data_IF_559356999620
#
_entry.id   IF_559356999620
#
_cell.length_a   1.000
_cell.length_b   1.000
_cell.length_c   1.000
_cell.angle_alpha   90.00
_cell.angle_beta   90.00
_cell.angle_gamma   90.00
#
_symmetry.space_group_name_H-M   'P 1'
#
loop_
_entity.id
_entity.type
_entity.pdbx_description
1 polymer ?
#
# COMPACT_ATOMS: atom_id res chain seq x y z
N UNK A 1 -2.25 2.01 -24.22
CA UNK A 1 -3.20 2.04 -23.71
C UNK A 1 -2.58 1.43 -21.96
N UNK A 2 -3.15 1.57 -20.91
CA UNK A 2 -2.70 1.38 -19.71
C UNK A 2 -4.46 0.85 -19.14
N UNK A 3 -4.32 -0.06 -18.69
CA UNK A 3 -5.38 -0.55 -17.70
C UNK A 3 -5.55 0.17 -16.60
N UNK A 4 -6.26 0.22 -15.48
CA UNK A 4 -6.20 1.29 -14.46
C UNK A 4 -5.27 0.38 -13.51
N UNK A 5 -5.34 -0.64 -13.31
CA UNK A 5 -4.07 -1.50 -12.35
C UNK A 5 -3.08 -0.63 -12.34
N UNK A 6 -2.34 -0.78 -14.11
CA UNK A 6 -0.85 -0.19 -14.51
C UNK A 6 -0.85 1.27 -14.25
N UNK A 7 -2.54 1.62 -14.33
CA UNK A 7 -2.26 3.38 -13.81
C UNK A 7 -1.86 3.43 -12.26
N UNK A 8 -3.00 2.40 -11.36
CA UNK A 8 -2.01 2.42 -10.06
C UNK A 8 -0.75 2.16 -9.45
N UNK A 9 0.12 0.80 -10.20
CA UNK A 9 0.99 0.65 -10.29
C UNK A 9 2.39 1.90 -10.83
N UNK A 10 1.55 2.87 -11.98
CA UNK A 10 2.59 3.89 -12.58
C UNK A 10 2.91 4.94 -11.26
N UNK A 11 1.41 5.07 -10.31
CA UNK A 11 1.78 6.02 -9.26
C UNK A 11 1.97 5.36 -8.10
N UNK A 12 2.32 4.24 -7.66
CA UNK A 12 3.22 3.44 -6.59
C UNK A 12 4.30 3.45 -6.65
N UNK A 13 4.75 3.26 -7.82
CA UNK A 13 6.13 3.43 -8.12
C UNK A 13 7.40 4.51 -8.30
N UNK A 14 6.18 5.91 -8.61
CA UNK A 14 6.51 7.44 -8.75
C UNK A 14 6.71 7.92 -7.36
N UNK A 15 5.58 7.36 -6.47
CA UNK A 15 5.79 7.62 -5.12
C UNK A 15 7.04 7.13 -4.76
N UNK A 16 7.62 5.89 -4.69
CA UNK A 16 8.86 5.55 -4.46
C UNK A 16 10.13 6.50 -4.78
N UNK A 17 9.50 6.92 -6.21
CA UNK A 17 10.60 7.59 -7.18
C UNK A 17 10.59 9.33 -6.33
N UNK A 18 9.36 9.62 -5.87
CA UNK A 18 9.10 10.96 -5.19
C UNK A 18 10.29 10.98 -3.96
N UNK A 19 9.69 9.74 -3.08
CA UNK A 19 10.93 9.61 -1.85
C UNK A 19 12.04 9.46 -1.74
N UNK A 20 12.50 9.16 -2.77
CA UNK A 20 14.29 9.14 -3.27
C UNK A 20 14.57 10.33 -3.91
N UNK A 21 13.71 10.97 -4.62
CA UNK A 21 14.72 12.16 -5.19
C UNK A 21 14.33 13.38 -4.64
N UNK A 22 13.49 13.92 -3.43
CA UNK A 22 13.06 14.45 -2.83
C UNK A 22 13.29 14.97 -1.89
N UNK A 23 14.57 13.32 -1.28
CA UNK A 23 15.04 13.79 -0.06
C UNK A 23 16.09 15.04 0.01
N UNK A 24 15.96 15.45 1.54
CA UNK A 24 17.04 16.40 1.89
C UNK A 24 18.13 15.88 2.57
N UNK A 25 18.18 15.12 2.67
CA UNK A 25 19.42 14.15 3.60
C UNK A 25 20.70 13.81 2.87
N UNK A 26 21.53 14.06 3.30
CA UNK A 26 22.99 14.15 2.59
C UNK A 26 23.86 12.98 3.26
N UNK A 27 23.30 12.28 3.76
CA UNK A 27 23.48 10.86 4.49
C UNK A 27 22.92 9.70 3.76
N UNK A 28 23.47 9.00 2.82
CA UNK A 28 22.92 8.18 1.37
C UNK A 28 22.47 6.97 1.93
N UNK A 29 23.00 6.49 3.62
CA UNK A 29 22.16 5.30 4.22
C UNK A 29 21.31 5.25 4.81
N UNK A 30 20.54 6.44 4.75
CA UNK A 30 19.37 7.11 5.04
C UNK A 30 18.33 8.07 4.41
N UNK A 31 19.01 8.25 3.61
CA UNK A 31 18.45 9.48 1.89
C UNK A 31 17.34 8.90 1.67
N UNK A 32 16.46 9.16 1.12
CA UNK A 32 14.90 8.86 0.09
C UNK A 32 14.67 7.37 1.05
N UNK A 33 14.45 6.52 0.30
CA UNK A 33 14.48 5.32 0.67
C UNK A 33 14.72 3.88 1.57
N UNK A 34 16.34 4.91 1.76
CA UNK A 34 17.18 4.19 2.49
C UNK A 34 17.09 4.36 4.03
N UNK A 35 16.89 3.68 4.38
CA UNK A 35 16.90 3.13 5.65
C UNK A 35 15.60 3.43 6.74
N UNK A 36 14.75 3.62 5.50
CA UNK A 36 13.19 3.35 6.28
C UNK A 36 12.48 2.15 6.48
N UNK A 37 12.40 2.10 7.56
CA UNK A 37 11.45 0.80 8.08
C UNK A 37 10.51 0.23 6.84
N UNK A 38 10.26 -1.32 6.54
CA UNK A 38 9.88 -1.52 5.72
C UNK A 38 8.20 -1.46 5.79
N UNK A 39 7.69 -1.25 6.99
CA UNK A 39 6.47 -0.95 7.44
C UNK A 39 5.94 0.40 7.30
N UNK A 40 7.07 0.99 6.70
CA UNK A 40 6.84 2.40 6.25
C UNK A 40 6.95 2.80 5.08
N UNK A 41 7.85 2.06 4.20
CA UNK A 41 8.19 2.04 3.00
C UNK A 41 7.54 2.06 2.24
N UNK A 42 6.54 1.65 2.01
CA UNK A 42 5.19 1.76 1.06
C UNK A 42 4.29 3.30 1.35
N UNK A 43 4.86 3.78 2.23
CA UNK A 43 3.73 4.72 2.74
C UNK A 43 3.37 5.82 1.56
N UNK A 44 4.57 6.32 1.06
CA UNK A 44 4.83 7.16 -0.26
C UNK A 44 4.18 6.71 -1.23
N UNK A 45 4.59 5.36 -1.61
CA UNK A 45 4.09 4.82 -3.50
C UNK A 45 2.77 4.17 -2.90
N UNK A 46 1.47 3.79 -1.94
CA UNK A 46 0.52 3.82 -1.62
C UNK A 46 -0.47 4.91 -1.74
N UNK A 47 0.20 5.86 -1.19
CA UNK A 47 -0.46 7.94 -0.56
C UNK A 47 -0.57 7.66 -2.24
N UNK A 48 0.47 7.97 -3.40
CA UNK A 48 0.18 8.12 -4.74
C UNK A 48 -0.73 7.67 -5.39
N UNK A 49 -1.30 6.35 -4.81
CA UNK A 49 -2.34 5.51 -5.29
C UNK A 49 -3.69 6.25 -5.42
N UNK A 50 -3.81 7.14 -4.30
CA UNK A 50 -5.04 7.80 -3.99
C UNK A 50 -5.44 8.35 -4.59
N UNK A 51 -4.39 8.97 -5.39
CA UNK A 51 -4.79 10.50 -6.59
C UNK A 51 -5.49 9.70 -7.58
N UNK A 52 -4.99 8.09 -8.18
CA UNK A 52 -5.48 7.79 -9.54
C UNK A 52 -7.14 7.47 -9.27
N UNK A 53 -7.88 7.47 -8.22
CA UNK A 53 -9.57 7.24 -7.68
C UNK A 53 -10.29 8.72 -7.78
N UNK A 54 -9.55 9.50 -7.95
CA UNK A 54 -10.10 10.87 -7.72
C UNK A 54 -10.83 11.04 -8.72
N UNK A 55 -12.01 12.03 -8.74
CA UNK A 55 -13.06 12.68 -10.02
C UNK A 55 -12.17 13.57 -10.27
N UNK A 56 -11.46 14.81 -9.83
CA UNK A 56 -10.54 15.65 -9.31
C UNK A 56 -9.30 15.29 -10.59
N UNK A 57 -8.95 13.92 -10.41
CA UNK A 57 -7.30 13.41 -11.14
C UNK A 57 -7.58 13.06 -12.59
N UNK A 58 -8.51 11.88 -12.59
CA UNK A 58 -8.88 11.34 -13.30
C UNK A 58 -9.07 11.71 -15.04
N UNK A 59 -9.49 12.83 -14.60
CA UNK A 59 -10.09 13.12 -15.95
C UNK A 59 -8.55 14.35 -16.49
N UNK A 60 -7.51 14.42 -15.23
CA UNK A 60 -6.21 15.20 -16.00
C UNK A 60 -4.94 14.03 -16.75
N UNK A 61 -5.22 12.79 -16.50
CA UNK A 61 -4.61 11.93 -16.94
C UNK A 61 -5.02 11.03 -17.72
N UNK A 62 -6.38 10.63 -17.92
CA UNK A 62 -7.63 10.22 -19.18
C UNK A 62 -7.75 10.89 -20.49
N UNK A 63 -7.82 9.80 -21.44
CA UNK A 63 -8.28 10.49 -22.78
C UNK A 63 -8.84 9.73 -23.70
N UNK A 64 -9.97 9.82 -24.50
CA UNK A 64 -10.28 9.17 -24.95
C UNK A 64 -8.79 8.64 -26.34
N UNK A 65 -8.62 7.72 -26.68
CA UNK A 65 -7.79 7.93 -27.91
C UNK A 65 -7.79 8.49 -29.06
N UNK A 66 -8.95 8.64 -29.40
CA UNK A 66 -9.26 9.50 -30.85
C UNK A 66 -9.45 10.69 -30.65
N UNK A 67 -10.47 11.01 -29.40
CA UNK A 67 -11.28 12.20 -29.69
C UNK A 67 -10.22 13.12 -28.53
N UNK A 68 -9.82 12.45 -27.47
CA UNK A 68 -8.74 13.39 -26.28
C UNK A 68 -10.28 13.61 -25.44
N UNK A 69 -11.31 13.25 -25.22
CA UNK A 69 -12.48 13.39 -24.29
C UNK A 69 -12.15 12.95 -23.16
N UNK A 70 -12.76 13.67 -22.12
CA UNK A 70 -12.02 12.88 -20.77
C UNK A 70 -13.14 11.65 -20.01
N UNK A 71 -12.75 10.85 -19.36
CA UNK A 71 -13.65 9.98 -19.30
C UNK A 71 -14.82 10.35 -18.62
N UNK A 72 -16.00 9.80 -19.30
CA UNK A 72 -16.99 9.83 -18.33
C UNK A 72 -17.34 10.24 -17.22
N UNK A 73 -17.75 10.51 -16.75
CA UNK A 73 -18.28 10.60 -15.03
C UNK A 73 -18.72 9.74 -14.58
N UNK A 74 -20.06 9.15 -15.71
CA UNK A 74 -20.25 7.61 -14.86
C UNK A 74 -19.63 6.56 -15.58
N UNK A 75 -18.83 6.36 -16.33
CA UNK A 75 -18.04 5.67 -16.14
C UNK A 75 -16.81 5.61 -15.23
N UNK A 76 -16.55 6.92 -14.67
CA UNK A 76 -15.36 6.87 -13.51
C UNK A 76 -16.13 6.52 -12.25
N UNK A 77 -17.77 6.71 -11.89
CA UNK A 77 -17.89 6.36 -11.14
C UNK A 77 -18.42 4.93 -10.90
N UNK A 78 -18.46 4.14 -11.89
CA UNK A 78 -18.59 2.47 -12.33
C UNK A 78 -17.36 2.32 -11.88
N UNK A 79 -15.78 2.61 -11.95
CA UNK A 79 -14.40 2.13 -11.99
C UNK A 79 -14.08 2.57 -10.21
N UNK A 80 -14.96 3.29 -9.68
CA UNK A 80 -14.35 4.04 -8.14
C UNK A 80 -15.44 2.77 -7.51
N UNK A 81 -16.67 2.41 -7.95
CA UNK A 81 -17.33 0.94 -7.16
C UNK A 81 -16.40 0.02 -7.26
N UNK A 82 -15.56 -0.13 -8.14
CA UNK A 82 -14.93 -1.45 -7.93
C UNK A 82 -13.40 -1.59 -7.00
N UNK A 83 -13.77 -0.60 -6.42
CA UNK A 83 -12.39 -0.81 -5.30
C UNK A 83 -13.05 -0.97 -4.16
N UNK A 84 -14.47 -0.87 -3.59
CA UNK A 84 -15.05 -1.49 -2.36
C UNK A 84 -15.78 -3.17 -3.09
N UNK A 85 -15.70 -3.45 -4.10
CA UNK A 85 -15.82 -4.78 -4.52
C UNK A 85 -15.33 -6.19 -4.27
N UNK A 86 -15.80 -6.56 -3.22
CA UNK A 86 -15.52 -7.87 -2.63
C UNK A 86 -13.63 -7.23 -1.46
N UNK A 87 -13.85 -6.27 -1.15
CA UNK A 87 -12.79 -5.51 -0.47
C UNK A 87 -12.80 -6.18 0.98
N UNK A 88 -13.29 -6.83 1.15
CA UNK A 88 -13.23 -7.93 2.83
C UNK A 88 -12.40 -9.31 2.20
N UNK A 89 -13.05 -9.97 1.23
CA UNK A 89 -12.16 -10.86 0.70
C UNK A 89 -10.96 -10.63 0.46
N UNK A 90 -10.30 -9.61 -0.14
CA UNK A 90 -9.24 -9.10 -0.74
C UNK A 90 -8.27 -8.66 0.66
N UNK A 91 -8.74 -7.88 1.40
CA UNK A 91 -8.20 -8.13 3.04
C UNK A 91 -7.86 -9.09 3.57
N UNK A 92 -9.06 -10.49 3.60
CA UNK A 92 -8.44 -11.70 4.31
C UNK A 92 -7.64 -12.45 3.30
N UNK A 93 -7.71 -12.11 2.08
CA UNK A 93 -6.52 -12.79 1.36
C UNK A 93 -4.91 -12.18 1.52
N UNK A 94 -4.89 -11.09 1.72
CA UNK A 94 -3.65 -9.96 2.29
C UNK A 94 -3.28 -10.74 3.64
N UNK A 95 -4.35 -10.85 4.63
CA UNK A 95 -3.73 -11.70 5.78
C UNK A 95 -3.51 -13.06 6.17
N UNK A 96 -4.21 -14.08 4.93
CA UNK A 96 -3.67 -15.29 4.85
C UNK A 96 -1.49 -14.88 4.43
N UNK A 97 -1.43 -14.16 3.75
CA UNK A 97 -0.05 -13.85 3.27
C UNK A 97 0.62 -13.37 4.30
N UNK A 98 0.01 -12.66 5.00
CA UNK A 98 1.06 -11.79 6.34
C UNK A 98 1.22 -12.98 7.00
N UNK A 99 -0.18 -13.51 7.60
CA UNK A 99 0.45 -14.45 8.46
C UNK A 99 0.98 -15.93 8.59
N UNK A 100 1.23 -16.17 7.15
CA UNK A 100 2.11 -16.94 6.92
C UNK A 100 3.21 -16.91 7.00
N UNK A 101 3.96 -15.69 6.33
CA UNK A 101 5.11 -15.20 6.29
C UNK A 101 5.62 -15.06 7.63
N UNK A 102 4.44 -14.58 8.67
CA UNK A 102 4.42 -14.35 9.84
C UNK A 102 5.35 -15.53 10.80
N UNK A 103 3.98 -16.44 10.80
CA UNK A 103 4.34 -17.82 11.01
C UNK A 103 5.49 -18.71 10.72
N UNK A 104 5.71 -18.70 10.02
CA UNK A 104 6.72 -19.32 8.97
C UNK A 104 8.40 -18.96 9.32
N UNK A 105 8.65 -17.78 10.00
CA UNK A 105 9.63 -17.32 10.08
C UNK A 105 9.54 -17.01 11.59
N UNK A 106 8.63 -16.81 12.65
CA UNK A 106 8.59 -16.64 14.07
C UNK A 106 8.56 -18.00 14.34
N UNK A 107 7.66 -19.54 14.24
CA UNK A 107 7.70 -20.64 14.33
C UNK A 107 9.10 -21.59 13.84
N UNK A 108 9.90 -21.14 13.38
CA UNK A 108 10.50 -21.92 12.27
C UNK A 108 12.18 -22.52 14.04
N UNK A 109 11.71 -24.15 13.49
CA UNK A 109 12.80 -24.79 14.33
C UNK A 109 13.10 -25.81 13.63
N UNK A 110 14.80 -25.41 13.74
CA UNK A 110 15.73 -26.46 13.19
C UNK A 110 15.82 -27.90 13.81
N UNK A 111 15.57 -28.85 12.90
CA UNK A 111 15.09 -30.39 13.06
C UNK A 111 13.48 -30.85 13.11
N UNK A 112 12.67 -29.87 12.70
CA UNK A 112 11.44 -30.65 12.21
C UNK A 112 10.68 -30.81 10.65
N UNK A 113 12.42 -30.11 9.89
CA UNK A 113 12.14 -30.63 8.62
C UNK A 113 11.06 -29.65 7.60
N UNK A 114 10.64 -29.17 6.63
CA UNK A 114 10.20 -28.66 5.65
C UNK A 114 8.11 -28.31 6.48
N UNK A 115 7.98 -27.65 7.29
CA UNK A 115 6.44 -26.88 7.59
C UNK A 115 6.33 -26.57 6.48
N UNK A 116 6.57 -25.39 5.77
CA UNK A 116 5.61 -24.90 4.66
C UNK A 116 4.40 -25.09 4.48
N UNK A 117 4.17 -26.20 3.63
CA UNK A 117 2.58 -25.93 3.71
C UNK A 117 1.88 -26.95 4.70
N UNK A 118 2.70 -27.40 6.04
CA UNK A 118 1.81 -27.56 6.58
C UNK A 118 1.46 -26.02 7.73
N UNK A 119 2.46 -24.95 7.87
CA UNK A 119 1.87 -23.73 7.98
C UNK A 119 0.96 -23.09 7.30
N UNK A 120 1.04 -23.30 5.67
CA UNK A 120 -0.04 -22.31 4.77
C UNK A 120 -1.66 -23.18 5.34
N UNK A 121 -1.37 -24.47 5.14
CA UNK A 121 -2.93 -24.97 5.44
C UNK A 121 -3.28 -24.57 6.82
N UNK A 122 -2.74 -24.35 7.87
CA UNK A 122 -3.34 -23.77 9.39
C UNK A 122 -3.69 -22.39 9.27
N UNK A 123 -2.85 -21.60 8.33
CA UNK A 123 -3.18 -20.55 8.07
C UNK A 123 -4.34 -19.80 7.31
N UNK A 124 -4.74 -20.99 6.08
CA UNK A 124 -6.04 -21.19 5.42
C UNK A 124 -7.25 -22.07 6.28
N UNK A 125 -6.76 -22.62 7.37
CA UNK A 125 -7.83 -23.08 8.19
C UNK A 125 -8.72 -22.16 9.16
N UNK A 126 -8.11 -20.55 9.31
CA UNK A 126 -8.19 -19.64 10.51
C UNK A 126 -8.85 -18.13 9.42
N UNK A 127 -8.06 -18.63 8.42
CA UNK A 127 -8.57 -16.98 7.33
C UNK A 127 -9.29 -17.05 6.05
N UNK A 128 -8.91 -18.92 5.52
CA UNK A 128 -8.82 -18.55 3.82
C UNK A 128 -10.90 -18.71 3.66
N UNK A 129 -11.14 -17.58 2.68
CA UNK A 129 -12.83 -17.90 2.51
C UNK A 129 -13.05 -18.96 1.20
N UNK A 130 -11.86 -19.01 0.50
CA UNK A 130 -12.04 -19.77 -0.82
C UNK A 130 -10.88 -20.60 -0.66
N UNK A 131 -11.14 -21.87 -0.52
CA UNK A 131 -9.70 -22.57 -0.46
C UNK A 131 -9.42 -23.09 -1.71
N UNK A 132 -7.88 -22.68 -2.29
CA UNK A 132 -7.52 -23.25 -3.30
C UNK A 132 -7.58 -24.62 -3.48
N UNK A 133 -7.30 -24.90 -4.47
CA UNK A 133 -7.21 -26.58 -4.64
C UNK A 133 -5.84 -27.17 -4.45
N UNK A 134 -5.83 -28.31 -3.95
CA UNK A 134 -4.65 -29.59 -3.38
C UNK A 134 -3.27 -29.52 -3.91
N UNK A 135 -3.51 -28.91 -5.58
CA UNK A 135 -2.26 -28.76 -6.29
C UNK A 135 -1.62 -27.40 -5.98
N UNK A 136 -2.28 -26.70 -5.69
CA UNK A 136 -1.50 -25.06 -5.50
C UNK A 136 -0.16 -24.85 -4.44
N UNK A 137 0.63 -24.61 -5.16
CA UNK A 137 1.79 -24.17 -4.55
C UNK A 137 2.22 -22.88 -4.32
N UNK A 138 1.36 -21.99 -4.14
CA UNK A 138 1.70 -20.32 -3.63
C UNK A 138 2.68 -20.46 -3.30
N UNK A 139 3.52 -20.85 -1.77
CA UNK A 139 4.80 -20.42 -1.56
C UNK A 139 6.09 -20.79 -2.74
N UNK A 140 6.06 -21.35 -3.14
CA UNK A 140 6.88 -21.61 -4.44
C UNK A 140 6.84 -20.18 -5.45
N UNK A 141 5.83 -19.64 -5.31
CA UNK A 141 6.63 -18.30 -6.20
C UNK A 141 6.34 -16.83 -5.44
N UNK A 142 6.40 -17.10 -4.59
CA UNK A 142 6.00 -15.93 -3.41
C UNK A 142 7.00 -15.58 -3.26
N UNK A 143 7.74 -14.41 -4.04
CA UNK A 143 9.54 -13.91 -4.08
C UNK A 143 9.21 -12.86 -3.20
N UNK A 144 8.16 -12.25 -2.57
CA UNK A 144 8.41 -11.12 -1.44
C UNK A 144 9.10 -11.26 -0.35
N UNK A 145 8.89 -12.67 0.42
CA UNK A 145 9.35 -13.16 1.35
C UNK A 145 10.57 -14.45 1.15
N UNK A 146 11.11 -15.21 0.01
CA UNK A 146 12.30 -15.64 0.00
C UNK A 146 13.84 -14.94 -0.67
N UNK A 147 13.05 -14.05 -1.88
CA UNK A 147 13.93 -13.23 -2.42
C UNK A 147 13.81 -11.95 -2.63
N UNK A 148 12.40 -11.08 -2.19
CA UNK A 148 12.49 -9.56 -2.35
C UNK A 148 12.41 -8.70 -1.05
N UNK A 149 13.13 -9.29 -0.20
CA UNK A 149 13.42 -8.67 1.62
C UNK A 149 12.04 -8.31 2.12
N UNK A 150 11.30 -9.17 2.07
CA UNK A 150 9.96 -8.85 2.99
C UNK A 150 9.96 -10.23 3.66
N UNK A 151 10.71 -11.17 4.13
CA UNK A 151 10.89 -11.91 5.02
C UNK A 151 10.51 -11.47 6.23
N UNK A 152 9.46 -12.07 6.96
CA UNK A 152 8.90 -11.32 8.33
C UNK A 152 8.12 -9.88 8.28
N UNK A 153 7.76 -9.58 6.65
CA UNK A 153 7.81 -8.32 6.70
C UNK A 153 6.49 -7.97 5.57
N UNK A 154 6.20 -9.27 5.33
CA UNK A 154 4.83 -8.90 3.94
C UNK A 154 3.63 -8.08 5.14
N UNK A 155 3.52 -8.44 6.30
CA UNK A 155 2.18 -7.67 6.49
C UNK A 155 2.87 -6.11 6.82
N UNK A 156 3.62 -5.22 6.17
CA UNK A 156 3.95 -4.13 6.07
C UNK A 156 2.80 -2.92 4.96
N UNK A 157 2.72 -4.14 4.23
CA UNK A 157 1.95 -4.04 2.87
C UNK A 157 0.73 -3.39 3.21
N UNK A 158 -0.11 -3.84 4.20
CA UNK A 158 -1.10 -3.81 4.92
C UNK A 158 -1.35 -2.82 6.24
N UNK A 159 -0.15 -2.45 6.88
CA UNK A 159 -0.18 -1.50 7.47
C UNK A 159 0.47 0.07 6.95
N UNK A 160 0.92 -0.34 6.06
CA UNK A 160 1.14 0.90 5.13
C UNK A 160 -0.01 1.86 4.29
N UNK A 161 -1.19 0.87 3.94
CA UNK A 161 -2.56 0.94 3.37
C UNK A 161 -3.15 1.62 4.81
N UNK A 162 -3.10 1.70 5.98
CA UNK A 162 -3.39 2.48 6.78
C UNK A 162 -2.65 3.63 6.88
N UNK A 163 -1.51 3.57 7.10
CA UNK A 163 -0.81 5.14 7.15
C UNK A 163 -1.04 6.08 5.89
N UNK A 164 -1.27 5.43 4.39
CA UNK A 164 -1.79 6.03 3.38
C UNK A 164 -3.33 6.52 3.25
N UNK A 165 -3.58 5.95 3.69
CA UNK A 165 -4.98 6.07 3.77
C UNK A 165 -5.31 7.04 4.93
N UNK A 166 -4.84 7.25 5.96
CA UNK A 166 -5.02 8.37 7.22
C UNK A 166 -4.23 10.12 6.23
N UNK A 167 -3.06 9.71 5.34
CA UNK A 167 -2.40 10.57 5.20
C UNK A 167 -3.26 10.89 4.28
N UNK A 168 -3.71 10.58 3.58
CA UNK A 168 -4.55 11.03 2.07
C UNK A 168 -6.17 11.45 3.18
N UNK A 169 -6.58 11.03 3.92
CA UNK A 169 -7.46 11.59 4.48
C UNK A 169 -6.96 13.59 5.08
N UNK A 170 -6.15 14.24 5.33
CA UNK A 170 -5.37 15.47 5.61
C UNK A 170 -5.90 15.95 4.07
N UNK A 171 -6.05 15.40 3.04
CA UNK A 171 -6.14 16.10 1.48
C UNK A 171 -7.55 15.74 1.06
N UNK A 172 -8.06 15.02 1.22
CA UNK A 172 -9.90 14.71 0.95
C UNK A 172 -10.62 16.18 2.47
N UNK A 173 -9.80 16.56 3.52
CA UNK A 173 -10.28 17.02 4.50
C UNK A 173 -9.97 18.48 3.64
N UNK A 174 -8.84 18.99 3.38
CA UNK A 174 -8.59 20.45 2.71
C UNK A 174 -8.43 20.59 1.46
N UNK A 175 -8.86 19.51 0.47
CA UNK A 175 -8.77 19.81 -0.65
C UNK A 175 -7.60 18.94 -1.76
N UNK A 176 -7.58 18.59 -2.67
CA UNK A 176 -7.17 17.28 -3.34
C UNK A 176 -5.40 17.86 -3.83
N UNK A 177 -5.50 19.00 -4.16
CA UNK A 177 -4.72 19.67 -4.67
C UNK A 177 -3.82 20.95 -4.07
N UNK A 178 -4.58 20.91 -2.36
CA UNK A 178 -3.92 21.71 -1.45
C UNK A 178 -2.86 21.76 -1.12
N UNK A 179 -1.66 22.77 -1.73
CA UNK A 179 -0.48 23.09 -1.84
C UNK A 179 0.65 23.27 -0.06
N UNK A 180 -0.83 23.78 0.86
CA UNK A 180 -0.24 23.83 2.28
C UNK A 180 0.28 22.43 2.61
N UNK A 181 -0.90 21.58 2.25
CA UNK A 181 -0.91 20.24 2.69
C UNK A 181 0.19 19.11 2.29
N UNK A 182 0.06 19.55 1.13
CA UNK A 182 1.10 18.75 0.45
C UNK A 182 2.64 19.18 0.52
N UNK A 183 3.07 20.72 1.14
CA UNK A 183 4.15 20.66 1.25
C UNK A 183 4.46 20.39 3.01
N UNK A 184 3.55 19.81 3.82
CA UNK A 184 3.76 19.90 5.07
C UNK A 184 4.19 17.96 4.58
N UNK A 185 3.17 16.84 4.23
CA UNK A 185 3.64 16.18 3.67
C UNK A 185 4.83 15.64 2.87
N UNK A 186 5.53 16.72 1.84
CA UNK A 186 6.78 16.80 1.88
C UNK A 186 7.85 16.97 2.80
N UNK A 187 7.41 17.82 3.49
CA UNK A 187 8.58 18.36 4.66
C UNK A 187 8.58 17.49 6.07
N UNK A 188 7.57 16.95 6.36
CA UNK A 188 7.52 15.50 7.57
C UNK A 188 8.06 14.11 7.22
N UNK A 189 7.63 13.55 6.08
CA UNK A 189 7.95 12.71 5.17
C UNK A 189 8.85 12.38 4.27
N UNK A 190 8.08 12.86 2.75
CA UNK A 190 9.54 12.51 1.39
C UNK A 190 10.71 13.36 1.90
N UNK A 191 10.76 14.55 2.41
CA UNK A 191 12.56 15.00 2.72
C UNK A 191 13.38 14.35 3.62
N UNK A 192 12.47 13.97 4.54
CA UNK A 192 13.06 13.02 5.71
C UNK A 192 13.58 11.59 5.73
N UNK A 193 13.37 10.74 4.53
CA UNK A 193 13.84 9.96 4.26
C UNK A 193 13.88 8.78 5.51
N UNK A 194 15.48 7.68 5.98
CA UNK A 194 15.30 6.96 7.22
C UNK A 194 16.17 7.58 8.04
N UNK A 195 16.03 8.88 7.97
CA UNK A 195 16.82 9.98 9.20
C UNK A 195 16.03 9.91 10.04
N UNK A 196 14.33 9.74 10.36
CA UNK A 196 13.96 9.96 11.25
C UNK A 196 12.78 8.67 11.58
N UNK A 197 12.54 8.62 12.74
CA UNK A 197 11.17 7.49 12.94
C UNK A 197 10.21 7.67 12.66
N UNK A 198 9.72 6.52 11.51
CA UNK A 198 8.16 6.77 10.65
C UNK A 198 7.21 7.38 11.68
N UNK A 199 6.76 6.72 12.62
CA UNK A 199 5.15 6.89 13.56
C UNK A 199 5.79 8.44 14.04
N UNK A 200 6.78 9.27 14.22
CA UNK A 200 7.25 10.75 14.45
C UNK A 200 7.29 11.60 13.50
N UNK A 201 7.46 10.80 12.38
CA UNK A 201 7.39 11.91 11.21
C UNK A 201 5.48 12.22 10.61
N UNK A 202 5.00 11.08 10.45
CA UNK A 202 3.62 10.86 10.63
C UNK A 202 2.95 11.50 11.29
N UNK A 203 3.40 11.58 12.59
CA UNK A 203 2.71 12.63 13.80
C UNK A 203 2.90 13.40 13.24
N UNK A 204 3.84 14.21 13.13
CA UNK A 204 4.56 15.75 12.45
C UNK A 204 2.97 16.26 11.32
N UNK A 205 3.00 15.15 10.36
CA UNK A 205 1.87 15.33 8.92
C UNK A 205 0.81 15.60 9.81
N UNK A 206 0.21 14.83 10.22
CA UNK A 206 -1.37 14.44 10.83
C UNK A 206 -1.78 14.89 12.20
N UNK A 207 -0.47 15.21 12.58
CA UNK A 207 -0.99 15.72 14.74
C UNK A 207 -1.75 14.99 15.31
N UNK A 208 -1.76 13.56 15.17
CA UNK A 208 -2.04 12.66 15.55
C UNK A 208 -1.76 10.85 15.20
N UNK A 209 -1.90 9.96 15.78
CA UNK A 209 -1.27 8.60 15.24
C UNK A 209 -2.19 8.12 14.30
N UNK A 210 -1.60 7.78 13.54
CA UNK A 210 -2.83 6.46 12.32
C UNK A 210 -3.65 5.58 12.77
N UNK A 211 -4.75 5.78 12.34
CA UNK A 211 -5.84 5.23 12.71
C UNK A 211 -6.52 4.54 11.37
N UNK A 212 -7.28 3.15 11.32
CA UNK A 212 -7.59 1.98 10.72
C UNK A 212 -9.24 2.61 9.95
N UNK A 213 -9.97 3.86 10.27
CA UNK A 213 -11.03 4.12 10.04
C UNK A 213 -10.79 4.80 8.54
N UNK A 214 -9.75 5.89 8.11
CA UNK A 214 -9.79 6.35 7.10
C UNK A 214 -9.51 4.75 5.82
N UNK A 215 -9.23 3.77 6.16
CA UNK A 215 -8.99 2.64 4.95
C UNK A 215 -10.46 1.55 5.29
N UNK A 216 -10.99 1.69 6.45
CA UNK A 216 -12.01 0.92 6.30
C UNK A 216 -13.08 1.58 5.40
N UNK A 217 -13.29 3.13 5.48
CA UNK A 217 -14.05 3.67 4.70
C UNK A 217 -13.82 3.47 3.46
N UNK A 218 -12.39 3.98 2.82
CA UNK A 218 -12.05 3.35 1.04
C UNK A 218 -12.71 1.98 0.63
N UNK A 219 -12.00 1.31 1.82
CA UNK A 219 -12.91 -0.28 1.09
C UNK A 219 -14.17 -0.36 1.60
N UNK A 220 -14.96 0.77 1.81
CA UNK A 220 -16.46 0.27 1.95
C UNK A 220 -17.00 -0.75 2.91
N UNK A 221 -15.62 -1.05 4.07
CA UNK A 221 -16.31 -2.09 5.24
C UNK A 221 -16.85 -1.31 6.36
N UNK A 222 -16.65 0.41 6.17
CA UNK A 222 -17.12 1.40 7.59
C UNK A 222 -17.61 2.11 6.90
N UNK A 223 -18.82 2.83 7.40
CA UNK A 223 -19.68 4.25 6.97
C UNK A 223 -19.10 5.21 7.39
#
# INVERSE_FOLDING_TARGET
>A
LLTHYEVLTMFHEFGHGLHHMLTRVDFPSVAGINGVPWDAVELPSQFMENFAWREEVLPLISGHVETGAPLPLEALRKLQATRSFQAGMQSVRQLEFALFDFRLHAEFSPGHGSRLMQTLAEVRDEVCVVRPPAFNRFPHSFQHIFSGGYAAGYYSYKWAEVLSADAFGAFEESGIFDTATARRFLGSILERGGSRDAMEAFVEFRGRKPEIEPLLRQLGLAA
#
